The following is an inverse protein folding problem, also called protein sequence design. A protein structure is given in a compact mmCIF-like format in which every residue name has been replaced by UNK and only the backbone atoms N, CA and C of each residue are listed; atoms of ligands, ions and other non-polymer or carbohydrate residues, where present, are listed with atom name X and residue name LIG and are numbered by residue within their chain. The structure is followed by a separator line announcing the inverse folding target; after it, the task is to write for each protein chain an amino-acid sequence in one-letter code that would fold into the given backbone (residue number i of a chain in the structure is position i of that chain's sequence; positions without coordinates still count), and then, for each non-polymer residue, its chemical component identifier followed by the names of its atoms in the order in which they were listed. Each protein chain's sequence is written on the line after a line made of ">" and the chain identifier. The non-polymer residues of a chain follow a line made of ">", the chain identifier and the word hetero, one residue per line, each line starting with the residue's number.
data_IF_951869545436
#
_entry.id   IF_951869545436
#
_cell.length_a   1.000
_cell.length_b   1.000
_cell.length_c   1.000
_cell.angle_alpha   90.00
_cell.angle_beta   90.00
_cell.angle_gamma   90.00
#
_symmetry.space_group_name_H-M   'P 1'
#
loop_
_entity.id
_entity.type
_entity.pdbx_description
1 polymer ?
2 non-polymer ?
3 non-polymer ?
4 water ?
#
# COMPACT_ATOMS: atom_id res chain seq x y z
N UNK A 1 -9.11 -16.89 -7.25
CA UNK A 1 -8.64 -17.64 -6.08
C UNK A 1 -7.89 -16.63 -5.21
N UNK A 2 -7.62 -17.08 -4.03
CA UNK A 2 -6.92 -16.28 -3.06
C UNK A 2 -7.72 -15.05 -2.62
N UNK A 3 -7.01 -14.13 -1.99
CA UNK A 3 -7.65 -12.98 -1.40
C UNK A 3 -6.63 -11.85 -1.42
N UNK A 4 -7.10 -10.69 -1.90
CA UNK A 4 -6.39 -9.44 -1.84
C UNK A 4 -7.29 -8.45 -1.11
N UNK A 5 -6.70 -7.73 -0.16
CA UNK A 5 -7.40 -6.65 0.53
C UNK A 5 -6.51 -5.45 0.55
N UNK A 6 -7.06 -4.28 0.25
CA UNK A 6 -6.30 -3.02 0.37
C UNK A 6 -7.23 -1.97 0.92
N UNK A 7 -6.62 -0.89 1.35
CA UNK A 7 -7.33 0.32 1.73
C UNK A 7 -7.13 1.41 0.72
N UNK A 8 -8.21 2.17 0.55
CA UNK A 8 -8.27 3.38 -0.25
C UNK A 8 -8.33 4.57 0.69
N UNK A 9 -8.02 5.74 0.17
CA UNK A 9 -7.75 6.93 0.98
C UNK A 9 -8.75 8.04 0.78
N UNK A 10 -8.81 8.93 1.77
CA UNK A 10 -9.62 10.15 1.67
C UNK A 10 -9.05 11.09 0.64
N UNK A 11 -9.90 12.07 0.24
CA UNK A 11 -9.48 13.02 -0.78
C UNK A 11 -8.27 13.82 -0.34
N UNK A 12 -8.24 14.28 0.90
CA UNK A 12 -7.08 15.06 1.35
C UNK A 12 -5.82 14.23 1.37
N UNK A 13 -5.94 12.92 1.73
CA UNK A 13 -4.76 12.05 1.67
C UNK A 13 -4.29 11.87 0.24
N UNK A 14 -5.21 11.71 -0.68
CA UNK A 14 -4.84 11.55 -2.07
C UNK A 14 -4.14 12.81 -2.56
N UNK A 15 -4.65 13.97 -2.23
CA UNK A 15 -3.99 15.20 -2.64
C UNK A 15 -2.56 15.26 -2.12
N UNK A 16 -2.35 14.88 -0.86
CA UNK A 16 -1.00 14.89 -0.32
C UNK A 16 -0.07 13.91 -0.98
N UNK A 17 -0.58 12.71 -1.26
CA UNK A 17 0.23 11.76 -1.99
C UNK A 17 0.59 12.23 -3.37
N UNK A 18 -0.35 12.83 -4.11
CA UNK A 18 -0.01 13.36 -5.40
C UNK A 18 0.98 14.48 -5.30
N UNK A 19 0.86 15.35 -4.30
CA UNK A 19 1.88 16.39 -4.13
C UNK A 19 3.25 15.76 -3.89
N UNK A 20 3.30 14.70 -3.13
CA UNK A 20 4.56 14.01 -2.91
C UNK A 20 5.14 13.49 -4.22
N UNK A 21 4.33 12.83 -5.04
CA UNK A 21 4.79 12.33 -6.32
C UNK A 21 5.33 13.46 -7.19
N UNK A 22 4.63 14.61 -7.21
CA UNK A 22 5.07 15.72 -8.03
C UNK A 22 6.36 16.31 -7.51
N UNK A 23 6.49 16.40 -6.19
CA UNK A 23 7.70 16.95 -5.57
C UNK A 23 8.93 16.12 -5.92
N UNK A 24 8.76 14.86 -6.04
CA UNK A 24 9.85 13.98 -6.33
C UNK A 24 10.12 13.86 -7.82
N UNK A 25 9.26 14.45 -8.65
CA UNK A 25 9.33 14.32 -10.11
C UNK A 25 9.39 12.85 -10.50
N UNK A 26 8.51 12.10 -9.94
CA UNK A 26 8.61 10.64 -10.01
C UNK A 26 8.18 10.10 -11.38
N UNK A 27 8.97 9.25 -12.02
CA UNK A 27 8.51 8.62 -13.24
C UNK A 27 7.43 7.61 -12.95
N UNK A 28 6.58 7.41 -13.93
CA UNK A 28 5.49 6.44 -13.85
C UNK A 28 4.75 6.54 -12.52
N UNK A 29 4.24 7.70 -12.17
CA UNK A 29 3.52 7.81 -10.92
C UNK A 29 2.27 6.93 -10.93
N UNK A 30 1.98 6.29 -9.80
CA UNK A 30 0.71 5.59 -9.65
C UNK A 30 -0.42 6.59 -9.82
N UNK A 31 -1.39 6.36 -10.69
CA UNK A 31 -2.50 7.32 -10.86
C UNK A 31 -3.36 7.40 -9.61
N UNK A 32 -4.01 8.55 -9.44
CA UNK A 32 -4.82 8.79 -8.23
C UNK A 32 -5.74 7.63 -7.90
N UNK A 33 -6.42 7.10 -8.93
CA UNK A 33 -7.40 6.05 -8.74
C UNK A 33 -6.80 4.77 -8.26
N UNK A 34 -5.52 4.60 -8.46
CA UNK A 34 -4.86 3.37 -8.11
C UNK A 34 -4.04 3.45 -6.81
N UNK A 35 -4.01 4.60 -6.14
CA UNK A 35 -3.25 4.72 -4.88
C UNK A 35 -3.95 3.91 -3.80
N UNK A 36 -3.18 3.11 -3.06
CA UNK A 36 -3.80 2.20 -2.08
C UNK A 36 -2.71 1.70 -1.13
N UNK A 37 -3.12 0.95 -0.11
CA UNK A 37 -2.15 0.20 0.68
C UNK A 37 -2.65 -1.21 0.91
N UNK A 38 -1.87 -2.19 0.54
CA UNK A 38 -2.24 -3.58 0.74
C UNK A 38 -2.28 -3.92 2.21
N UNK A 39 -3.32 -4.69 2.58
CA UNK A 39 -3.49 -5.34 3.88
C UNK A 39 -3.32 -6.84 3.78
N UNK A 40 -3.84 -7.48 2.76
CA UNK A 40 -3.81 -8.93 2.59
C UNK A 40 -3.35 -9.26 1.21
N UNK A 41 -2.41 -10.20 1.12
CA UNK A 41 -1.95 -10.74 -0.16
C UNK A 41 -1.79 -12.24 0.05
N UNK A 42 -2.87 -12.96 -0.21
CA UNK A 42 -3.03 -14.33 0.28
C UNK A 42 -3.38 -15.24 -0.89
N UNK A 43 -2.73 -16.39 -0.95
CA UNK A 43 -3.02 -17.36 -2.00
C UNK A 43 -4.23 -18.21 -1.68
N UNK A 44 -4.72 -18.11 -0.46
CA UNK A 44 -5.90 -18.82 0.04
C UNK A 44 -6.95 -17.78 0.42
N UNK A 45 -8.21 -18.08 0.24
CA UNK A 45 -9.31 -17.17 0.53
C UNK A 45 -9.93 -17.47 1.85
N UNK A 46 -10.21 -16.40 2.60
CA UNK A 46 -10.83 -16.46 3.92
C UNK A 46 -11.93 -15.42 3.94
N UNK A 47 -12.91 -15.55 4.85
CA UNK A 47 -14.03 -14.59 4.91
C UNK A 47 -13.69 -13.32 5.65
N UNK A 48 -12.76 -12.58 5.12
CA UNK A 48 -12.35 -11.31 5.67
C UNK A 48 -13.45 -10.30 5.52
N UNK A 49 -13.81 -9.62 6.61
CA UNK A 49 -14.88 -8.65 6.63
C UNK A 49 -14.30 -7.26 6.53
N UNK A 50 -14.52 -6.58 5.41
CA UNK A 50 -13.95 -5.27 5.16
C UNK A 50 -14.56 -4.23 6.09
N UNK A 51 -13.74 -3.25 6.41
CA UNK A 51 -14.07 -2.07 7.16
C UNK A 51 -14.65 -1.01 6.12
N UNK A 54 -12.71 6.52 10.20
CA UNK A 54 -12.48 7.88 9.69
C UNK A 54 -11.03 8.14 10.12
N UNK A 55 -10.39 7.02 10.48
CA UNK A 55 -9.15 7.02 11.23
C UNK A 55 -8.03 7.50 10.35
N UNK A 56 -7.30 8.41 10.91
CA UNK A 56 -5.93 8.50 10.48
C UNK A 56 -5.28 7.21 10.95
N UNK A 57 -4.65 6.53 10.02
CA UNK A 57 -3.99 5.25 10.28
C UNK A 57 -2.48 5.37 10.29
N UNK A 58 -1.94 6.48 9.79
CA UNK A 58 -0.53 6.75 9.81
C UNK A 58 -0.37 8.24 9.61
N UNK A 59 0.72 8.79 10.09
CA UNK A 59 0.95 10.22 9.93
C UNK A 59 2.33 10.53 9.35
N UNK A 60 3.10 9.54 8.99
CA UNK A 60 4.39 9.79 8.39
C UNK A 60 4.85 8.51 7.74
N UNK A 61 5.92 8.61 6.97
CA UNK A 61 6.53 7.44 6.37
C UNK A 61 7.89 7.76 5.78
N UNK A 62 8.62 6.74 5.43
CA UNK A 62 9.93 6.86 4.82
C UNK A 62 9.90 6.32 3.40
N UNK A 63 10.70 6.85 2.52
CA UNK A 63 10.80 6.26 1.19
C UNK A 63 11.64 5.02 1.21
N UNK A 64 11.16 3.97 0.54
CA UNK A 64 11.81 2.67 0.44
C UNK A 64 11.65 2.22 -1.01
N UNK A 65 12.68 1.57 -1.57
CA UNK A 65 12.57 0.96 -2.90
C UNK A 65 12.39 -0.53 -2.70
N UNK A 66 11.35 -1.08 -3.31
CA UNK A 66 11.10 -2.51 -3.35
C UNK A 66 11.16 -2.94 -4.82
N UNK A 67 11.71 -4.08 -5.11
CA UNK A 67 11.61 -4.64 -6.47
C UNK A 67 10.27 -5.29 -6.65
N UNK A 68 9.81 -5.29 -7.87
CA UNK A 68 8.53 -5.89 -8.26
C UNK A 68 8.78 -7.24 -8.90
N UNK A 69 7.71 -7.98 -9.09
CA UNK A 69 7.82 -9.29 -9.72
C UNK A 69 8.49 -9.22 -11.07
N UNK A 70 8.20 -8.17 -11.80
CA UNK A 70 8.73 -8.00 -13.12
C UNK A 70 10.18 -7.54 -13.12
N UNK A 71 10.76 -7.24 -11.95
CA UNK A 71 12.13 -6.79 -11.91
C UNK A 71 12.29 -5.29 -12.04
N UNK A 72 11.24 -4.51 -11.98
CA UNK A 72 11.31 -3.05 -11.95
C UNK A 72 11.48 -2.62 -10.52
N UNK A 73 11.95 -1.42 -10.32
CA UNK A 73 12.13 -0.81 -9.02
C UNK A 73 10.94 0.07 -8.70
N UNK A 74 10.25 -0.19 -7.59
CA UNK A 74 9.11 0.59 -7.13
C UNK A 74 9.51 1.44 -5.95
N UNK A 75 9.04 2.66 -5.95
CA UNK A 75 9.23 3.56 -4.81
C UNK A 75 7.95 3.54 -3.97
N UNK A 76 8.12 3.27 -2.66
CA UNK A 76 6.98 3.23 -1.74
C UNK A 76 7.22 4.18 -0.57
N UNK A 77 6.12 4.60 0.01
CA UNK A 77 6.10 5.30 1.31
C UNK A 77 5.78 4.22 2.32
N UNK A 78 6.77 3.85 3.12
CA UNK A 78 6.65 2.80 4.14
C UNK A 78 6.26 3.42 5.45
N UNK A 79 5.23 2.88 6.06
CA UNK A 79 4.63 3.41 7.28
C UNK A 79 4.68 2.45 8.44
N UNK A 80 4.63 2.95 9.63
CA UNK A 80 4.25 2.22 10.83
C UNK A 80 2.78 2.50 11.07
N UNK A 81 1.94 1.48 11.04
CA UNK A 81 0.52 1.68 11.21
C UNK A 81 -0.01 0.57 12.09
N UNK A 82 -0.36 0.88 13.32
CA UNK A 82 -0.97 -0.11 14.18
C UNK A 82 -2.23 -0.65 13.56
N UNK A 83 -3.04 0.21 12.96
CA UNK A 83 -4.30 -0.22 12.33
C UNK A 83 -4.01 -1.26 11.27
N UNK A 84 -3.15 -0.92 10.30
CA UNK A 84 -2.98 -1.83 9.17
C UNK A 84 -2.39 -3.13 9.65
N UNK A 85 -1.43 -3.07 10.57
CA UNK A 85 -0.81 -4.30 11.09
C UNK A 85 -1.83 -5.18 11.79
N UNK A 86 -2.77 -4.59 12.52
CA UNK A 86 -3.79 -5.38 13.21
C UNK A 86 -4.76 -5.99 12.20
N UNK A 87 -5.11 -5.28 11.12
CA UNK A 87 -6.00 -5.82 10.11
C UNK A 87 -5.32 -6.98 9.38
N UNK A 88 -4.02 -6.84 9.10
CA UNK A 88 -3.25 -7.93 8.53
C UNK A 88 -3.25 -9.12 9.46
N UNK A 89 -3.07 -8.89 10.76
CA UNK A 89 -3.09 -10.01 11.69
C UNK A 89 -4.46 -10.66 11.83
N UNK A 90 -5.54 -9.89 11.68
CA UNK A 90 -6.92 -10.45 11.66
C UNK A 90 -7.04 -11.44 10.51
N UNK A 91 -6.62 -11.01 9.31
CA UNK A 91 -6.64 -11.92 8.16
C UNK A 91 -5.82 -13.18 8.44
N UNK A 92 -4.65 -13.01 9.01
CA UNK A 92 -3.80 -14.15 9.35
C UNK A 92 -4.50 -15.08 10.32
N UNK A 93 -5.21 -14.52 11.29
CA UNK A 93 -5.91 -15.35 12.27
C UNK A 93 -6.99 -16.17 11.58
N UNK A 94 -7.69 -15.58 10.58
CA UNK A 94 -8.66 -16.32 9.79
C UNK A 94 -8.02 -17.44 8.99
N UNK A 95 -6.74 -17.29 8.63
CA UNK A 95 -6.05 -18.30 7.86
C UNK A 95 -5.33 -17.77 6.68
N UNK A 96 -5.36 -16.50 6.41
CA UNK A 96 -4.73 -16.00 5.23
C UNK A 96 -3.21 -16.21 5.29
N UNK A 97 -2.61 -16.41 4.13
CA UNK A 97 -1.17 -16.47 3.93
C UNK A 97 -0.64 -15.09 3.60
N UNK A 98 0.69 -14.89 3.68
CA UNK A 98 1.30 -13.65 3.18
C UNK A 98 2.59 -14.01 2.54
N UNK A 99 3.05 -13.18 1.61
CA UNK A 99 4.18 -13.55 0.79
C UNK A 99 5.53 -13.00 1.26
N UNK A 100 5.61 -12.27 2.36
CA UNK A 100 6.83 -11.73 2.94
C UNK A 100 6.92 -12.12 4.40
N UNK A 101 8.16 -12.17 4.96
CA UNK A 101 8.31 -12.56 6.37
C UNK A 101 7.82 -11.49 7.31
N UNK A 102 7.76 -10.23 6.86
CA UNK A 102 7.28 -9.13 7.68
C UNK A 102 6.25 -8.39 6.86
N UNK A 103 5.18 -7.98 7.53
CA UNK A 103 4.21 -7.07 6.94
C UNK A 103 4.73 -5.67 7.19
N UNK A 104 5.06 -4.98 6.11
CA UNK A 104 5.61 -3.63 6.15
C UNK A 104 4.65 -2.71 5.40
N UNK A 105 3.62 -2.17 6.06
CA UNK A 105 2.63 -1.41 5.31
C UNK A 105 3.23 -0.29 4.50
N UNK A 106 2.75 -0.13 3.28
CA UNK A 106 3.32 0.89 2.41
C UNK A 106 2.29 1.34 1.39
N UNK A 107 2.54 2.53 0.83
CA UNK A 107 1.83 3.07 -0.30
C UNK A 107 2.81 3.19 -1.44
N UNK A 108 2.62 2.41 -2.49
CA UNK A 108 3.48 2.48 -3.67
C UNK A 108 3.18 3.77 -4.40
N UNK A 109 4.22 4.55 -4.68
CA UNK A 109 4.14 5.80 -5.36
C UNK A 109 4.46 5.73 -6.84
N UNK A 110 5.30 4.74 -7.22
CA UNK A 110 5.57 4.38 -8.62
C UNK A 110 6.04 2.93 -8.62
N UNK A 111 5.52 2.12 -9.56
CA UNK A 111 6.01 0.76 -9.74
C UNK A 111 7.17 0.66 -10.72
N UNK A 112 7.71 1.80 -11.20
CA UNK A 112 8.86 1.68 -12.09
C UNK A 112 9.60 3.02 -12.13
N UNK A 113 10.62 3.15 -11.31
CA UNK A 113 11.42 4.32 -11.19
C UNK A 113 12.73 4.27 -11.99
N UNK A 114 12.95 3.23 -12.75
CA UNK A 114 14.09 3.24 -13.66
C UNK A 114 15.37 3.15 -12.89
N UNK A 115 16.30 4.06 -13.15
CA UNK A 115 17.56 4.09 -12.47
C UNK A 115 17.62 5.06 -11.31
N UNK A 116 16.57 5.81 -11.05
CA UNK A 116 16.62 6.89 -10.07
C UNK A 116 16.64 6.37 -8.65
N UNK A 117 17.22 7.17 -7.79
CA UNK A 117 17.23 6.91 -6.36
C UNK A 117 16.52 7.99 -5.57
N UNK A 118 15.95 7.57 -4.44
CA UNK A 118 15.18 8.50 -3.62
C UNK A 118 15.34 8.15 -2.15
N UNK A 119 15.30 9.19 -1.30
CA UNK A 119 15.33 8.97 0.11
C UNK A 119 14.60 10.14 0.76
N UNK A 120 13.94 9.86 1.87
CA UNK A 120 13.28 10.93 2.60
C UNK A 120 12.34 10.44 3.63
N UNK A 121 11.96 11.35 4.52
CA UNK A 121 11.01 11.09 5.58
C UNK A 121 9.94 12.14 5.53
N UNK A 122 8.71 11.75 5.37
CA UNK A 122 7.61 12.67 5.08
C UNK A 122 6.55 12.58 6.16
N UNK A 123 5.88 13.69 6.43
CA UNK A 123 4.69 13.75 7.25
C UNK A 123 3.52 13.84 6.32
N UNK A 124 2.69 12.80 6.32
CA UNK A 124 1.53 12.72 5.44
C UNK A 124 0.39 12.21 6.29
N UNK A 125 -0.72 12.91 6.48
CA UNK A 125 -1.87 12.31 7.20
C UNK A 125 -2.55 11.29 6.30
N UNK A 126 -2.51 10.04 6.70
CA UNK A 126 -3.08 8.95 5.92
C UNK A 126 -4.40 8.55 6.53
N UNK A 127 -5.49 8.93 5.85
CA UNK A 127 -6.85 8.67 6.32
C UNK A 127 -7.50 7.63 5.38
N UNK A 128 -8.01 6.55 5.93
CA UNK A 128 -8.64 5.57 5.09
C UNK A 128 -10.07 5.91 4.79
N UNK A 129 -10.44 5.76 3.55
CA UNK A 129 -11.82 5.90 3.13
C UNK A 129 -12.57 4.58 3.21
N UNK A 130 -11.97 3.48 2.80
CA UNK A 130 -12.63 2.18 2.83
C UNK A 130 -11.56 1.14 2.60
N UNK A 131 -11.83 -0.08 3.06
CA UNK A 131 -11.13 -1.27 2.61
C UNK A 131 -11.95 -1.97 1.53
N UNK A 132 -11.27 -2.66 0.65
CA UNK A 132 -11.94 -3.48 -0.36
C UNK A 132 -11.22 -4.81 -0.46
N UNK A 133 -11.99 -5.83 -0.81
CA UNK A 133 -11.43 -7.14 -1.01
C UNK A 133 -11.87 -7.70 -2.35
N UNK A 134 -11.00 -8.57 -2.90
CA UNK A 134 -11.27 -9.20 -4.20
C UNK A 134 -10.32 -10.39 -4.32
N UNK A 135 -10.39 -11.13 -5.43
CA UNK A 135 -9.43 -12.21 -5.62
C UNK A 135 -8.00 -11.71 -5.78
N UNK A 136 -7.06 -12.58 -5.51
CA UNK A 136 -5.64 -12.29 -5.67
C UNK A 136 -5.37 -12.28 -7.16
N UNK A 137 -4.78 -11.18 -7.63
CA UNK A 137 -4.45 -10.95 -9.02
C UNK A 137 -2.93 -10.84 -9.07
N UNK A 138 -2.28 -11.98 -9.29
CA UNK A 138 -0.81 -11.97 -9.34
C UNK A 138 -0.27 -11.01 -10.39
N UNK A 139 -1.05 -10.71 -11.43
CA UNK A 139 -0.63 -9.86 -12.54
C UNK A 139 -1.10 -8.41 -12.39
N UNK A 140 -1.60 -8.04 -11.21
CA UNK A 140 -2.16 -6.69 -11.09
C UNK A 140 -1.12 -5.63 -11.46
N UNK A 141 -1.57 -4.58 -12.15
CA UNK A 141 -0.69 -3.47 -12.41
C UNK A 141 -1.49 -2.21 -12.25
N UNK A 142 -0.82 -1.07 -12.30
CA UNK A 142 -1.55 0.20 -12.12
C UNK A 142 -1.91 0.78 -13.45
X LIG B 1 5.70 -5.39 -4.70
X LIG B 1 1.09 -5.34 -6.43
X LIG B 1 -1.01 -4.71 -5.97
X LIG B 1 -2.69 -6.54 -6.12
X LIG B 1 -4.07 -6.59 -6.31
X LIG B 1 -2.66 -8.84 -5.96
X LIG B 1 -0.33 -4.57 -4.83
X LIG B 1 8.38 -6.47 1.79
X LIG B 1 7.50 -6.12 0.73
X LIG B 1 5.83 -5.73 -0.53
X LIG B 1 6.85 -5.55 -2.75
X LIG B 1 6.07 -6.39 -3.64
X LIG B 1 2.15 -6.14 -7.12
X LIG B 1 -3.48 -4.48 -6.38
X LIG B 1 -4.69 -7.84 -6.34
X LIG B 1 1.00 -5.14 -4.95
X LIG B 1 6.24 -4.22 -4.53
X LIG B 1 5.92 -2.84 -4.88
X LIG B 1 7.93 -6.05 -0.57
X LIG B 1 10.11 -6.54 0.04
X LIG B 1 6.19 -5.92 0.70
X LIG B 1 6.93 -5.80 -1.36
X LIG B 1 -2.35 -5.22 -6.21
X LIG B 1 -4.53 -5.29 -6.43
X LIG B 1 -6.08 -7.96 -6.46
X LIG B 1 -3.96 -8.91 -6.11
X LIG B 1 -1.96 -7.68 -5.98
X LIG B 1 9.27 -6.25 -0.97
X LIG B 1 11.45 -6.79 -0.14
X LIG B 1 9.68 -6.61 1.37
X LIG B 1 8.15 -6.65 2.96
X LIG B 1 6.54 -7.60 -4.02
X LIG B 1 5.77 -5.91 -6.04
X LIG B 1 3.46 -5.71 -6.83
X LIG B 1 -0.11 -5.34 -6.98
X LIG B 1 -0.26 -3.26 -4.37
X LIG B 1 2.10 -4.69 -4.25
X LIG B 1 3.63 -4.17 -2.42
X LIG B 1 1.19 -3.59 -2.19
X LIG B 1 5.19 -7.00 -8.19
X LIG B 1 4.66 -2.54 -4.23
X LIG B 1 6.73 -4.28 -3.05
X LIG B 1 4.67 -6.76 -6.80
X LIG B 1 2.19 -4.60 -2.63
X LIG B 1 1.73 -6.39 -1.82
X LIG B 1 4.12 -8.48 -5.85
X LIG B 1 4.65 -5.16 -4.49
X LIG B 1 1.56 -4.37 -6.61
X LIG B 1 -1.21 -3.64 -5.97
X LIG B 1 -2.11 -9.76 -5.81
X LIG B 1 -0.89 -5.19 -4.13
X LIG B 1 4.82 -5.54 -0.86
X LIG B 1 7.82 -5.89 -3.09
X LIG B 1 5.19 -6.78 -3.15
X LIG B 1 2.05 -7.17 -6.82
X LIG B 1 1.99 -6.06 -8.20
X LIG B 1 -3.51 -3.40 -6.47
X LIG B 1 1.02 -6.08 -4.40
X LIG B 1 6.83 -4.32 -5.44
X LIG B 1 6.69 -2.17 -4.52
X LIG B 1 5.81 -2.74 -5.95
X LIG B 1 -6.66 -7.18 -6.76
X LIG B 1 -6.52 -8.82 -6.17
X LIG B 1 11.84 -6.70 -1.06
X LIG B 1 12.02 -6.98 0.66
X LIG B 1 10.38 -6.76 2.07
X LIG B 1 6.53 -7.64 -4.96
X LIG B 1 0.63 -2.93 -4.38
X LIG B 1 4.81 -2.45 -3.30
X LIG C 1 12.62 -8.03 3.16
X LIG C 1 12.97 -7.65 1.79
X LIG C 1 13.77 -7.74 4.02
X LIG C 1 11.48 -7.20 3.57
X LIG C 1 12.25 -9.45 3.27
#
# INVERSE_FOLDING_TARGET
>A
SGLYVAAKFSESTLDALEELQRSLKLPNPVPRDKLHTTIVYSRVNVPYKVASGSFEIADKGKLTVFETQSGNRALVLEMDSDYLSARHSYAKALGASYDYPDYRPHITLSYNIGVLNFSGEYKVPVVLDREYSEELDLEWSDKD
>B hetero
1 ECI C10 C15 C17 C21 C22 C26 C28 C02 C03 C05 C07 C08 C14 C19 C23 C30 C38 C39 C42 C44 N04 N06 N18 N20 N24 N25 N27 N43 N45 N46 O01 O09 O11 O13 O16 O29 O31 O34 O35 O37 O40 O41 P12 P32 S33 S36 H101 H151 H171 H261 H281 H051 H071 H081 H142 H141 H191 H301 H381 H392 H391 H242 H241 H451 H452 H461 H091 H291 H401
>C hetero
1 SO4 S O1 O2 O3 O4
#
